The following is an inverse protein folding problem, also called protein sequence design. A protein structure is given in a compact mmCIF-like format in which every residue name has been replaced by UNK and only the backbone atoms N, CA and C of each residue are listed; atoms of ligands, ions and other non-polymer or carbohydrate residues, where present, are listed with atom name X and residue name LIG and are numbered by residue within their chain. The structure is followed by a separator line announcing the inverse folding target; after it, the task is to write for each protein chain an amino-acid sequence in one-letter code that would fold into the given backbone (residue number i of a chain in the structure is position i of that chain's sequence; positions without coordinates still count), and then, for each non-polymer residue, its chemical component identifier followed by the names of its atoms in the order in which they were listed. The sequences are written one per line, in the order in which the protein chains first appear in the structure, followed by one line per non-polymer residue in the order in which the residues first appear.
data_IF_416951413514
#
_entry.id   IF_416951413514
#
_cell.length_a   1.000
_cell.length_b   1.000
_cell.length_c   1.000
_cell.angle_alpha   90.00
_cell.angle_beta   90.00
_cell.angle_gamma   90.00
#
_symmetry.space_group_name_H-M   'P 1'
#
loop_
_entity.id
_entity.type
_entity.pdbx_description
1 polymer ?
#
# COMPACT_ATOMS: atom_id res chain seq x y z
N UNK A 1 1.45 -9.16 10.34
CA UNK A 1 0.77 -9.94 9.49
C UNK A 1 -0.37 -9.98 8.33
N UNK A 2 -0.02 -10.20 7.42
CA UNK A 2 -0.49 -9.39 6.06
C UNK A 2 -1.57 -10.42 6.03
N UNK A 3 -2.99 -10.05 5.50
CA UNK A 3 -4.09 -10.36 5.93
C UNK A 3 -5.33 -9.64 4.34
N UNK A 4 -5.74 -10.61 3.71
CA UNK A 4 -6.86 -10.07 2.81
C UNK A 4 -8.25 -10.87 2.34
N UNK A 5 -8.94 -10.38 1.91
CA UNK A 5 -9.89 -10.70 1.62
C UNK A 5 -9.60 -11.24 -0.24
N UNK A 6 -9.93 -12.71 -0.02
CA UNK A 6 -9.26 -13.32 -1.37
C UNK A 6 -10.19 -12.45 -2.74
N UNK A 7 -11.60 -12.40 -2.88
CA UNK A 7 -12.12 -11.67 -3.59
C UNK A 7 -10.97 -10.47 -4.06
N UNK A 8 -11.30 -9.88 -2.95
CA UNK A 8 -10.49 -8.46 -3.38
C UNK A 8 -8.81 -8.40 -3.96
N UNK A 9 -8.13 -9.56 -3.53
CA UNK A 9 -6.75 -10.29 -4.35
C UNK A 9 -7.26 -10.60 -5.48
N UNK A 10 -8.29 -11.12 -6.32
CA UNK A 10 -8.61 -11.63 -7.31
C UNK A 10 -7.98 -10.37 -8.15
N UNK A 11 -9.64 -9.43 -8.02
CA UNK A 11 -9.96 -8.53 -8.44
C UNK A 11 -8.56 -7.43 -8.92
N UNK A 12 -7.83 -6.68 -7.25
CA UNK A 12 -6.56 -5.96 -7.67
C UNK A 12 -5.76 -6.90 -8.74
N UNK A 13 -5.11 -8.04 -8.70
CA UNK A 13 -4.67 -8.65 -9.40
C UNK A 13 -5.04 -8.07 -11.14
N UNK A 14 -6.02 -8.28 -11.15
CA UNK A 14 -6.95 -8.46 -12.56
C UNK A 14 -6.89 -6.53 -12.72
N UNK A 15 -7.01 -6.14 -12.11
CA UNK A 15 -7.17 -4.85 -12.38
C UNK A 15 -5.52 -3.71 -12.38
N UNK A 16 -4.51 -4.17 -11.64
CA UNK A 16 -3.48 -3.72 -11.54
C UNK A 16 -2.42 -4.18 -11.70
N UNK A 17 -2.24 -5.84 -11.95
CA UNK A 17 -1.34 -6.71 -12.19
C UNK A 17 -0.47 -6.80 -11.01
N UNK A 18 -0.80 -6.66 -9.36
CA UNK A 18 -0.01 -6.63 -8.47
C UNK A 18 -1.06 -7.45 -7.18
N UNK A 19 0.01 -9.13 -6.97
CA UNK A 19 -0.85 -9.79 -5.98
C UNK A 19 -0.68 -9.78 -4.31
N UNK A 20 -1.51 -9.44 -3.64
CA UNK A 20 -1.57 -9.49 -2.61
C UNK A 20 -0.47 -10.18 -1.53
N UNK A 21 -0.15 -11.09 -2.42
CA UNK A 21 0.90 -12.36 -1.51
C UNK A 21 2.04 -12.12 -1.59
N UNK A 22 2.55 -11.00 -2.78
CA UNK A 22 4.10 -10.43 -2.75
C UNK A 22 3.82 -9.50 -2.00
N UNK A 23 3.14 -8.76 -1.14
CA UNK A 23 3.45 -7.78 -0.19
C UNK A 23 3.82 -8.17 1.28
N UNK A 24 4.22 -9.09 0.86
CA UNK A 24 5.34 -9.72 2.34
C UNK A 24 6.49 -8.82 2.09
N UNK A 25 6.89 -8.77 1.15
CA UNK A 25 8.69 -8.45 0.02
C UNK A 25 8.49 -7.03 0.22
N UNK A 26 7.57 -6.39 0.94
CA UNK A 26 7.65 -4.75 0.91
C UNK A 26 8.33 -4.47 1.77
N UNK A 27 9.17 -3.31 1.64
CA UNK A 27 10.15 -2.88 2.65
C UNK A 27 9.25 -1.83 3.48
N UNK A 28 8.68 -2.18 4.57
CA UNK A 28 7.36 -1.42 5.63
C UNK A 28 8.53 -0.30 6.02
N UNK A 29 9.50 -0.42 6.52
CA UNK A 29 10.47 0.23 7.07
C UNK A 29 11.00 1.86 6.03
N UNK A 30 10.70 1.63 5.10
CA UNK A 30 11.16 2.95 3.83
C UNK A 30 9.31 3.38 3.45
N UNK A 31 8.69 3.05 4.51
CA UNK A 31 6.78 3.31 3.78
C UNK A 31 6.85 4.69 4.42
N UNK A 32 5.91 6.14 3.43
CA UNK A 32 5.90 6.62 3.74
C UNK A 32 4.10 6.56 4.06
N UNK A 33 3.68 6.70 5.17
CA UNK A 33 1.98 6.53 5.80
C UNK A 33 1.74 7.73 5.77
N UNK A 34 0.19 7.69 5.64
CA UNK A 34 -0.84 8.66 5.67
C UNK A 34 -2.22 7.95 5.77
N UNK A 35 -2.62 8.50 6.40
CA UNK A 35 -4.26 8.30 6.52
C UNK A 35 -5.28 8.61 4.93
N UNK A 36 -5.73 7.41 4.56
CA UNK A 36 -7.05 8.02 3.28
C UNK A 36 -8.19 8.72 4.21
N UNK A 37 -8.20 9.94 3.73
CA UNK A 37 -9.57 11.05 4.30
C UNK A 37 -10.52 11.06 3.39
N UNK A 38 -10.20 10.50 2.13
CA UNK A 38 -11.20 10.78 1.26
C UNK A 38 -12.77 10.17 1.09
N UNK A 39 -13.05 9.69 1.97
CA UNK A 39 -14.20 9.30 2.50
C UNK A 39 -14.37 8.80 3.76
N UNK A 40 -15.81 8.47 4.10
CA UNK A 40 -15.67 8.14 5.34
C UNK A 40 -16.30 6.46 5.25
N UNK A 41 -15.09 5.51 5.87
CA UNK A 41 -15.07 4.25 5.83
C UNK A 41 -15.69 3.72 6.80
N UNK A 42 -15.79 4.26 7.44
CA UNK A 42 -16.56 3.34 8.82
C UNK A 42 -15.16 3.01 9.94
N UNK A 43 -14.01 2.49 9.15
CA UNK A 43 -12.65 2.76 9.94
C UNK A 43 -12.04 3.34 9.05
N UNK A 44 -10.93 3.28 10.34
CA UNK A 44 -9.16 4.21 9.22
C UNK A 44 -8.54 3.18 8.23
N UNK A 45 -8.82 3.85 7.03
CA UNK A 45 -7.50 3.28 5.99
C UNK A 45 -6.39 4.23 5.81
N UNK A 46 -5.10 3.20 5.73
CA UNK A 46 -3.82 3.75 5.35
C UNK A 46 -3.76 3.67 4.57
N UNK A 47 -2.59 4.89 3.97
CA UNK A 47 -1.82 4.81 2.49
C UNK A 47 -0.45 4.45 2.47
N UNK A 48 -0.22 3.33 2.24
CA UNK A 48 1.77 3.44 2.46
C UNK A 48 2.12 3.33 0.85
N UNK A 49 3.27 4.24 0.76
CA UNK A 49 3.94 4.43 -0.32
C UNK A 49 5.18 3.52 0.26
N UNK A 50 5.49 2.29 -0.62
CA UNK A 50 6.33 1.62 -0.31
C UNK A 50 7.26 1.02 -1.70
N UNK A 51 8.75 0.72 -1.28
CA UNK A 51 9.20 -0.14 -2.69
C UNK A 51 8.49 -1.57 -2.30
N UNK A 52 8.51 -2.32 -3.13
CA UNK A 52 8.31 -3.51 -3.36
C UNK A 52 9.33 -3.95 -4.85
N UNK A 53 10.01 -4.68 -4.38
CA UNK A 53 11.27 -4.78 -4.95
C UNK A 53 11.97 -3.43 -5.70
N UNK A 54 12.14 -3.28 -6.89
CA UNK A 54 12.62 -2.80 -7.34
C UNK A 54 11.99 -1.05 -7.98
N UNK A 55 10.47 -0.88 -7.40
CA UNK A 55 9.40 -0.67 -7.74
C UNK A 55 8.49 0.03 -6.48
N UNK A 56 8.29 1.45 -6.64
CA UNK A 56 7.54 2.04 -5.39
C UNK A 56 5.95 1.76 -5.39
N UNK A 57 5.45 1.05 -4.67
CA UNK A 57 4.01 0.91 -4.95
C UNK A 57 2.90 1.39 -3.92
N UNK A 58 1.98 1.71 -4.12
CA UNK A 58 0.61 2.29 -3.25
C UNK A 58 0.11 1.40 -2.49
N UNK A 59 -0.07 0.96 -1.31
CA UNK A 59 -0.68 0.27 -0.45
C UNK A 59 -1.54 0.72 0.23
N UNK A 60 -3.19 0.22 0.47
CA UNK A 60 -4.12 0.58 1.14
C UNK A 60 -4.75 -0.25 2.10
N UNK A 61 -4.58 -0.09 3.06
CA UNK A 61 -4.74 -1.25 3.99
C UNK A 61 -5.75 -0.90 5.38
N UNK A 62 -5.90 -1.54 6.52
CA UNK A 62 -6.45 -1.41 7.66
C UNK A 62 -5.59 -2.24 8.52
N UNK A 63 -5.03 -1.45 10.07
CA UNK A 63 -4.49 -2.09 10.96
C UNK A 63 -5.37 -2.98 11.81
N UNK A 64 -5.75 -4.41 12.13
CA UNK A 64 -6.49 -4.41 13.05
C UNK A 64 -5.53 -5.79 13.84
N UNK A 65 -5.50 -5.01 15.30
CA UNK A 65 -4.13 -5.73 16.21
C UNK A 65 -3.33 -5.66 15.24
N UNK A 66 -2.46 -6.86 15.45
CA UNK A 66 -1.24 -7.52 14.62
C UNK A 66 -1.57 -7.55 13.52
N UNK A 67 -2.43 -7.14 12.71
CA UNK A 67 -2.73 -7.75 10.94
C UNK A 67 -2.86 -6.74 10.10
N UNK A 68 -2.35 -6.39 9.34
CA UNK A 68 -2.54 -5.56 8.24
C UNK A 68 -3.28 -6.29 6.84
N UNK A 69 -4.87 -5.55 7.22
CA UNK A 69 -5.75 -5.98 6.06
C UNK A 69 -5.42 -5.18 5.17
N UNK A 70 -4.80 -5.89 4.04
CA UNK A 70 -4.79 -5.37 2.36
C UNK A 70 -6.11 -5.13 1.56
N UNK A 71 -5.95 -3.61 0.92
CA UNK A 71 -7.42 -3.57 0.33
C UNK A 71 -7.28 -3.62 -0.70
N UNK A 72 -5.99 -2.82 -1.35
CA UNK A 72 -5.46 -2.42 -2.44
C UNK A 72 -4.41 -2.56 -2.52
N UNK A 73 -3.79 -2.77 -3.68
CA UNK A 73 -2.12 -2.58 -4.15
C UNK A 73 -1.59 -2.44 -5.71
N UNK A 74 -0.81 -0.78 -5.58
CA UNK A 74 -0.91 -0.91 -6.94
C UNK A 74 0.46 -0.27 -7.15
N UNK A 75 1.09 0.01 -8.37
CA UNK A 75 2.40 0.66 -8.96
C UNK A 75 1.90 1.79 -8.84
N UNK A 76 2.75 2.65 -8.03
CA UNK A 76 3.27 4.36 -8.25
C UNK A 76 2.97 5.12 -9.63
N UNK A 77 2.19 6.16 -9.78
CA UNK A 77 2.52 7.12 -10.50
C UNK A 77 3.78 7.75 -10.75
N UNK A 78 4.39 8.04 -12.05
CA UNK A 78 5.07 9.18 -11.78
C UNK A 78 5.72 10.71 -10.54
N UNK A 79 4.28 11.02 -10.13
CA UNK A 79 3.99 12.09 -9.51
C UNK A 79 4.36 11.77 -8.19
N UNK A 80 3.73 10.28 -8.01
CA UNK A 80 3.54 9.43 -6.64
C UNK A 80 5.29 8.93 -6.13
N UNK A 81 5.73 8.81 -7.30
CA UNK A 81 7.53 8.37 -7.05
C UNK A 81 8.14 10.17 -6.73
N UNK A 82 7.61 10.90 -7.63
CA UNK A 82 8.53 12.07 -7.11
C UNK A 82 7.74 12.52 -5.55
N UNK A 83 6.61 12.52 -5.14
CA UNK A 83 6.19 13.15 -3.54
C UNK A 83 7.37 12.19 -2.76
N UNK A 84 7.12 11.05 -3.14
CA UNK A 84 7.65 10.34 -2.11
C UNK A 84 9.34 10.05 -2.13
N UNK A 85 9.97 10.76 -3.33
CA UNK A 85 11.50 10.64 -3.27
C UNK A 85 11.82 12.21 -2.38
N UNK A 86 10.90 13.33 -2.76
CA UNK A 86 11.03 14.52 -2.41
C UNK A 86 10.79 14.16 -0.18
N UNK A 87 9.72 13.52 0.39
CA UNK A 87 9.25 13.19 1.65
C UNK A 87 10.33 12.45 2.20
N UNK A 88 11.13 11.50 1.44
CA UNK A 88 12.29 10.80 2.30
C UNK A 88 13.55 10.64 2.25
N UNK A 89 13.97 12.16 1.61
CA UNK A 89 15.18 12.40 1.26
C UNK A 89 15.97 13.08 2.63
N UNK A 90 16.89 12.50 2.73
CA UNK A 90 17.54 12.96 3.91
C UNK A 90 17.66 14.82 3.98
N UNK A 91 17.69 15.56 5.17
CA UNK A 91 17.72 17.13 5.33
C UNK A 91 18.83 17.73 5.13
#
# INVERSE_FOLDING_TARGET
MTTWDENERLKNLANHGVDFRDLDRVNWEQALVFEDRRRDYGETRLIAMAPLDDRLHVVVYVERGDERRIISARKANSREVAFYERETRPP
#
